data_IF_196681600292
#
_entry.id   IF_196681600292
#
_cell.length_a   1.000
_cell.length_b   1.000
_cell.length_c   1.000
_cell.angle_alpha   90.00
_cell.angle_beta   90.00
_cell.angle_gamma   90.00
#
_symmetry.space_group_name_H-M   'P 1'
#
loop_
_entity.id
_entity.type
_entity.pdbx_description
1 polymer ?
#
# COMPACT_ATOMS: atom_id res chain seq x y z
N UNK A 1 24.98 11.18 -2.55
CA UNK A 1 23.88 9.99 -2.90
C UNK A 1 24.39 9.42 -4.22
N UNK A 2 24.38 8.23 -4.12
CA UNK A 2 25.06 7.39 -4.63
C UNK A 2 23.64 7.35 -6.64
N UNK A 3 24.37 6.72 -7.75
CA UNK A 3 23.49 6.45 -8.51
C UNK A 3 22.64 5.69 -8.54
N UNK A 4 22.72 4.69 -7.28
CA UNK A 4 21.43 3.43 -6.90
C UNK A 4 20.16 4.31 -6.45
N UNK A 5 20.98 5.39 -5.57
CA UNK A 5 19.47 6.05 -5.10
C UNK A 5 18.99 6.90 -5.66
N UNK A 6 19.41 7.13 -6.98
CA UNK A 6 18.76 8.09 -8.04
C UNK A 6 17.49 7.36 -8.56
N UNK A 7 17.93 5.99 -9.23
CA UNK A 7 18.11 5.01 -10.04
C UNK A 7 16.05 4.62 -9.41
N UNK A 8 16.30 4.45 -8.10
CA UNK A 8 15.40 3.36 -7.13
C UNK A 8 14.35 4.69 -6.70
N UNK A 9 14.40 6.26 -6.51
CA UNK A 9 13.94 6.93 -6.38
C UNK A 9 12.54 6.96 -7.49
N UNK A 10 13.64 7.24 -9.06
CA UNK A 10 12.95 7.48 -10.31
C UNK A 10 12.08 6.65 -11.10
N UNK A 11 12.38 4.93 -9.94
CA UNK A 11 11.21 3.54 -10.02
C UNK A 11 10.44 4.23 -9.26
N UNK A 12 10.65 4.30 -8.09
CA UNK A 12 9.36 4.78 -7.16
C UNK A 12 8.21 5.83 -7.42
N UNK A 13 8.71 6.84 -8.18
CA UNK A 13 7.81 7.81 -8.73
C UNK A 13 7.33 7.26 -10.20
N UNK A 14 7.69 6.35 -10.66
CA UNK A 14 7.24 6.33 -11.85
C UNK A 14 5.64 5.29 -12.02
N UNK A 15 6.38 4.71 -10.51
CA UNK A 15 4.98 3.28 -10.65
C UNK A 15 4.00 4.23 -8.85
N UNK A 16 4.41 5.10 -8.54
CA UNK A 16 3.33 5.98 -7.17
C UNK A 16 2.34 6.16 -8.08
N UNK A 17 1.29 5.99 -7.00
CA UNK A 17 0.24 5.94 -7.10
C UNK A 17 -0.62 7.10 -6.11
N UNK A 18 -1.53 8.38 -6.33
CA UNK A 18 -1.40 8.97 -5.28
C UNK A 18 -2.81 8.32 -4.23
N UNK A 19 -2.88 8.02 -3.18
CA UNK A 19 -3.85 7.50 -2.17
C UNK A 19 -3.97 8.63 -0.79
N UNK A 20 -5.26 7.90 -0.31
CA UNK A 20 -5.64 9.39 0.50
C UNK A 20 -5.82 7.74 1.94
N UNK A 21 -5.30 8.25 3.01
CA UNK A 21 -4.96 7.65 4.30
C UNK A 21 -5.65 7.67 5.49
N UNK A 22 -6.54 6.88 5.86
CA UNK A 22 -7.40 7.37 6.49
C UNK A 22 -7.50 6.44 7.86
N UNK A 23 -6.90 6.61 9.08
CA UNK A 23 -6.51 5.34 10.22
C UNK A 23 -5.56 5.57 11.08
N UNK A 24 -6.02 4.87 12.20
CA UNK A 24 -5.65 4.72 13.47
C UNK A 24 -5.08 6.33 14.06
N UNK A 25 -6.00 7.13 14.17
CA UNK A 25 -5.88 8.50 14.33
C UNK A 25 -5.17 9.66 13.52
N UNK A 26 -4.37 9.11 12.57
CA UNK A 26 -3.89 10.19 12.05
C UNK A 26 -4.51 10.48 11.05
N UNK A 27 -4.49 12.10 11.06
CA UNK A 27 -4.91 13.25 9.77
C UNK A 27 -4.05 13.45 8.79
N UNK A 28 -3.89 12.92 7.78
CA UNK A 28 -3.09 13.37 6.87
C UNK A 28 -3.62 14.52 6.24
N UNK A 29 -3.14 15.74 5.89
CA UNK A 29 -3.78 17.00 5.66
C UNK A 29 -3.70 16.74 3.92
N UNK A 30 -2.70 15.86 3.40
CA UNK A 30 -2.51 15.88 1.63
C UNK A 30 -2.30 14.59 1.65
N UNK A 31 -3.11 13.53 0.17
CA UNK A 31 -2.74 12.60 -0.36
C UNK A 31 -1.13 12.22 -0.47
N UNK A 32 -0.77 11.10 -0.22
CA UNK A 32 0.23 10.33 0.04
C UNK A 32 0.48 9.40 -1.19
N UNK A 33 2.18 9.50 -1.46
CA UNK A 33 2.13 8.45 -2.58
C UNK A 33 2.56 7.03 -1.95
N UNK A 34 2.08 6.06 -2.96
CA UNK A 34 2.48 4.48 -2.23
C UNK A 34 2.56 3.94 -3.82
N UNK A 35 2.59 2.57 -3.93
CA UNK A 35 2.53 1.82 -4.80
C UNK A 35 1.87 0.66 -4.63
N UNK A 36 0.97 0.53 -6.01
CA UNK A 36 0.09 -0.17 -5.91
C UNK A 36 0.68 -1.95 -6.55
N UNK A 37 0.36 -2.59 -5.95
CA UNK A 37 0.92 -4.09 -6.09
C UNK A 37 -0.63 -4.76 -6.31
N UNK A 38 -0.80 -5.59 -7.63
CA UNK A 38 -1.94 -6.72 -7.63
C UNK A 38 -0.87 -8.21 -7.60
N UNK A 39 -1.21 -8.85 -6.47
CA UNK A 39 -1.00 -10.41 -6.05
C UNK A 39 -2.11 -11.30 -6.43
N UNK A 40 -1.43 -12.54 -6.72
CA UNK A 40 -2.72 -13.64 -6.80
C UNK A 40 -2.80 -14.05 -5.68
N UNK A 41 -3.87 -14.46 -5.58
CA UNK A 41 -4.59 -14.76 -4.06
C UNK A 41 -4.08 -16.11 -4.09
N UNK A 42 -4.09 -17.09 -2.96
CA UNK A 42 -4.05 -18.60 -2.14
C UNK A 42 -5.05 -19.05 -3.66
N UNK A 43 -3.66 -20.24 -3.48
CA UNK A 43 -4.34 -20.96 -5.42
C UNK A 43 -5.25 -21.70 -5.53
N UNK A 44 -5.94 -21.89 -4.46
CA UNK A 44 -7.37 -22.08 -4.46
C UNK A 44 -8.18 -22.04 -3.75
N UNK A 45 -9.65 -21.53 -3.82
CA UNK A 45 -10.72 -21.25 -2.84
C UNK A 45 -12.02 -21.73 -3.22
N UNK A 46 -12.02 -22.63 -4.21
CA UNK A 46 -13.15 -23.85 -4.82
C UNK A 46 -13.04 -23.29 -6.21
N UNK A 47 -14.05 -24.36 -7.09
CA UNK A 47 -14.88 -23.75 -8.23
C UNK A 47 -14.68 -22.50 -8.57
N UNK A 48 -14.34 -21.83 -9.46
CA UNK A 48 -14.62 -20.63 -10.18
C UNK A 48 -14.27 -19.06 -8.87
N UNK A 49 -13.39 -19.62 -8.16
CA UNK A 49 -12.64 -18.59 -7.31
C UNK A 49 -11.54 -18.43 -7.59
N UNK A 50 -11.17 -16.95 -8.34
CA UNK A 50 -10.25 -16.42 -8.47
C UNK A 50 -9.75 -15.24 -7.22
N UNK A 51 -9.44 -15.21 -6.59
CA UNK A 51 -9.17 -14.13 -5.70
C UNK A 51 -7.72 -12.96 -6.19
N UNK A 52 -7.65 -12.46 -5.74
CA UNK A 52 -6.53 -11.15 -6.39
C UNK A 52 -6.29 -10.57 -5.01
N UNK A 53 -5.15 -10.86 -4.35
CA UNK A 53 -4.66 -9.60 -3.44
C UNK A 53 -4.10 -8.51 -3.86
N UNK A 54 -4.57 -7.45 -3.10
CA UNK A 54 -4.01 -6.09 -3.43
C UNK A 54 -3.02 -5.26 -2.19
N UNK A 55 -2.16 -4.84 -2.38
CA UNK A 55 -0.97 -4.31 -1.66
C UNK A 55 -0.74 -2.91 -2.17
N UNK A 56 -0.99 -2.36 -1.07
CA UNK A 56 0.13 -0.68 -1.26
C UNK A 56 1.35 -0.95 -0.35
N UNK A 57 2.40 -0.26 -0.98
CA UNK A 57 3.32 -0.21 -0.57
C UNK A 57 3.68 1.56 -0.19
N UNK A 58 3.90 1.28 1.03
CA UNK A 58 3.65 2.96 1.83
C UNK A 58 5.41 3.68 2.15
N UNK A 59 5.99 4.30 1.72
CA UNK A 59 7.51 4.85 2.50
C UNK A 59 7.26 5.52 4.09
N UNK A 60 7.85 4.82 4.76
CA UNK A 60 8.03 5.47 6.12
C UNK A 60 7.72 6.75 6.50
N UNK A 61 8.57 7.46 5.45
CA UNK A 61 8.34 9.03 5.60
C UNK A 61 7.31 9.76 4.83
N UNK A 62 6.02 8.71 4.23
CA UNK A 62 4.90 9.27 4.40
C UNK A 62 3.50 8.85 4.99
N UNK A 63 3.48 8.01 5.77
CA UNK A 63 3.14 8.22 7.30
C UNK A 63 3.98 8.07 8.29
N UNK A 64 3.40 8.58 9.57
CA UNK A 64 4.14 9.38 11.02
C UNK A 64 4.32 7.76 11.65
N UNK A 65 3.51 6.53 11.52
CA UNK A 65 3.62 5.05 12.10
C UNK A 65 3.03 4.32 11.12
N UNK A 66 3.41 3.45 11.54
CA UNK A 66 2.80 1.99 10.72
C UNK A 66 1.23 1.69 10.66
N UNK A 67 0.96 1.54 9.51
CA UNK A 67 -0.66 1.28 9.44
C UNK A 67 -1.02 0.37 9.70
N UNK A 68 -2.56 0.28 10.97
CA UNK A 68 -2.80 -1.08 11.57
C UNK A 68 -4.55 -1.86 10.59
N UNK A 69 -4.69 -3.08 11.22
CA UNK A 69 -5.45 -3.41 10.42
C UNK A 69 -6.52 -2.49 10.93
N UNK A 70 -7.70 -2.69 9.84
CA UNK A 70 -8.61 -1.70 9.91
C UNK A 70 -9.12 -0.61 9.13
N UNK A 71 -7.74 0.19 9.12
CA UNK A 71 -7.14 1.38 7.95
C UNK A 71 -7.66 1.27 6.98
N UNK A 72 -7.90 2.60 6.24
CA UNK A 72 -8.34 2.83 5.12
C UNK A 72 -7.48 3.21 3.99
N UNK A 73 -7.62 2.90 2.90
CA UNK A 73 -6.86 3.56 1.72
C UNK A 73 -7.82 3.68 0.82
N UNK A 74 -7.95 4.79 0.42
CA UNK A 74 -8.19 5.29 -0.90
C UNK A 74 -7.65 5.90 -1.98
N UNK A 75 -8.00 4.85 -3.18
CA UNK A 75 -7.28 5.50 -4.46
C UNK A 75 -7.54 6.15 -5.32
N UNK A 76 -8.27 6.87 -5.06
CA UNK A 76 -9.35 7.81 -5.60
C UNK A 76 -10.40 6.57 -6.81
N UNK A 77 -10.15 5.66 -6.95
CA UNK A 77 -11.28 4.78 -7.38
C UNK A 77 -12.10 3.47 -6.42
N UNK A 78 -11.72 3.30 -5.53
CA UNK A 78 -12.08 2.30 -4.70
C UNK A 78 -11.15 2.49 -3.18
N UNK A 79 -11.99 2.61 -2.16
CA UNK A 79 -11.83 2.67 -0.71
C UNK A 79 -11.56 1.24 -0.56
N UNK A 80 -10.18 1.19 0.12
CA UNK A 80 -9.56 0.03 0.41
C UNK A 80 -9.46 -0.38 1.94
N UNK A 81 -9.52 -1.53 2.46
CA UNK A 81 -9.67 -1.40 4.49
C UNK A 81 -8.37 -2.93 4.31
N UNK A 82 -6.96 -2.14 5.45
CA UNK A 82 -6.14 -2.66 5.73
C UNK A 82 -6.29 -4.25 6.14
N UNK A 83 -5.87 -5.51 5.96
CA UNK A 83 -6.04 -6.77 6.53
C UNK A 83 -4.80 -6.91 7.35
N UNK A 84 -3.56 -6.73 6.72
CA UNK A 84 -2.03 -6.82 7.56
C UNK A 84 -1.14 -6.49 6.55
N UNK A 85 -0.67 -5.98 7.56
CA UNK A 85 0.61 -4.95 7.00
C UNK A 85 2.14 -5.67 8.00
N UNK A 86 3.22 -5.80 7.12
CA UNK A 86 4.15 -6.52 6.54
C UNK A 86 5.41 -4.79 6.77
N UNK A 87 6.98 -5.41 7.50
CA UNK A 87 7.49 -4.27 7.10
C UNK A 87 8.81 -4.92 6.29
N UNK A 88 8.84 -3.54 5.53
CA UNK A 88 9.82 -3.82 4.34
C UNK A 88 11.01 -3.22 4.67
N UNK A 89 11.75 -3.38 5.83
CA UNK A 89 13.20 -2.89 5.87
C UNK A 89 13.81 -2.71 5.00
N UNK A 90 13.89 -3.23 3.84
CA UNK A 90 15.20 -3.09 2.58
C UNK A 90 14.81 -2.04 2.02
N UNK A 91 13.60 -1.47 1.53
CA UNK A 91 13.39 -0.35 0.92
C UNK A 91 12.80 0.70 1.71
N UNK A 92 12.92 0.70 3.25
CA UNK A 92 12.18 1.42 4.08
C UNK A 92 10.97 1.71 4.16
N UNK A 93 9.68 0.50 3.83
CA UNK A 93 8.27 0.79 3.41
C UNK A 93 7.39 -0.23 4.32
N UNK A 94 6.11 0.63 4.40
CA UNK A 94 5.31 -0.48 4.78
C UNK A 94 4.74 -1.43 3.62
N UNK A 95 4.12 -2.53 3.93
CA UNK A 95 3.27 -3.50 2.73
C UNK A 95 2.29 -3.53 3.40
N UNK A 96 0.92 -2.59 3.00
CA UNK A 96 -0.05 -2.81 3.41
C UNK A 96 -1.15 -3.98 2.53
N UNK A 97 -1.64 -5.12 3.04
CA UNK A 97 -2.20 -6.22 2.33
C UNK A 97 -4.31 -5.27 2.51
N UNK A 98 -4.89 -4.80 1.52
CA UNK A 98 -6.31 -5.15 1.59
C UNK A 98 -6.83 -5.61 0.81
N UNK A 99 -8.29 -5.58 1.50
CA UNK A 99 -9.54 -6.10 0.43
C UNK A 99 -10.22 -4.53 0.90
N UNK A 100 -11.52 -4.96 -0.72
CA UNK A 100 -12.51 -3.89 -0.66
C UNK A 100 -13.11 -3.45 0.57
N UNK A 101 -13.01 -1.95 0.64
CA UNK A 101 -14.18 -1.81 1.56
C UNK A 101 -15.72 -1.67 1.21
N UNK A 102 -16.47 -2.86 1.90
CA UNK A 102 -17.99 -2.30 1.13
C UNK A 102 -18.80 -1.40 1.91
#
# INVERSE_FOLDING_TARGET
MSIWDTASAAIDAAFAVSVTYAGSGIALNDPISAIREDMPGEPFMGPGATVTMIGFEIKRVSLPRRPEKGDTIDDGRQLWRVQDVTDRDPVDAWFAIVEQAR
#
